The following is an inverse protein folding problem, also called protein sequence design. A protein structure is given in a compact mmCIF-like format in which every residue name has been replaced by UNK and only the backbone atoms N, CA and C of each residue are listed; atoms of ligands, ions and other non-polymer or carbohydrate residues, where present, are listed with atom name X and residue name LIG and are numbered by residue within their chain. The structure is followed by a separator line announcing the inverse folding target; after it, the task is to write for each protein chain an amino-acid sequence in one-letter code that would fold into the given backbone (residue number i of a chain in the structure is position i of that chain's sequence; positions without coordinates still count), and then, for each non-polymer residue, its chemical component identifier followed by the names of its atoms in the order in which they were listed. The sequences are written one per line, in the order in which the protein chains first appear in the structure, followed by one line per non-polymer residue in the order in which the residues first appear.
data_IF_150373236014
#
_entry.id   IF_150373236014
#
_cell.length_a   1.000
_cell.length_b   1.000
_cell.length_c   1.000
_cell.angle_alpha   90.00
_cell.angle_beta   90.00
_cell.angle_gamma   90.00
#
_symmetry.space_group_name_H-M   'P 1'
#
loop_
_entity.id
_entity.type
_entity.pdbx_description
1 polymer ?
#
# COMPACT_ATOMS: atom_id res chain seq x y z
N UNK A 1 7.85 -13.07 -3.67
CA UNK A 1 7.02 -13.93 -3.34
C UNK A 1 6.68 -14.24 -4.71
N UNK A 2 6.20 -15.21 -5.39
CA UNK A 2 5.46 -15.55 -6.57
C UNK A 2 4.11 -14.65 -6.45
N UNK A 3 3.07 -14.64 -7.67
CA UNK A 3 1.97 -13.86 -7.59
C UNK A 3 1.16 -14.90 -6.81
N UNK A 4 0.31 -14.21 -5.82
CA UNK A 4 -0.81 -14.77 -5.13
C UNK A 4 -1.96 -15.49 -6.24
N UNK A 5 -2.17 -17.15 -5.95
CA UNK A 5 -3.10 -17.66 -6.66
C UNK A 5 -4.99 -16.91 -6.29
N UNK A 6 -5.61 -17.07 -7.34
CA UNK A 6 -7.09 -16.58 -7.38
C UNK A 6 -7.11 -15.27 -7.96
N UNK A 7 -8.44 -14.83 -7.79
CA UNK A 7 -8.85 -13.23 -8.42
C UNK A 7 -9.32 -12.39 -7.12
N UNK A 8 -8.48 -11.28 -7.13
CA UNK A 8 -8.94 -9.92 -6.44
C UNK A 8 -10.39 -9.48 -6.84
N UNK A 9 -11.05 -9.10 -5.72
CA UNK A 9 -12.46 -8.49 -5.79
C UNK A 9 -12.30 -7.06 -5.88
N UNK A 10 -12.90 -6.67 -6.94
CA UNK A 10 -13.41 -4.82 -6.63
C UNK A 10 -14.15 -4.80 -5.26
N UNK A 11 -13.99 -3.99 -3.94
CA UNK A 11 -14.56 -3.88 -3.13
C UNK A 11 -15.38 -2.66 -3.62
N UNK A 12 -14.84 -1.44 -4.25
CA UNK A 12 -15.52 -0.41 -4.32
C UNK A 12 -14.51 0.60 -4.41
N UNK A 13 -14.90 2.04 -3.88
CA UNK A 13 -14.40 3.57 -4.42
C UNK A 13 -14.34 3.41 -2.99
N UNK A 14 -13.05 4.13 -2.47
CA UNK A 14 -12.45 4.45 -1.27
C UNK A 14 -12.61 5.94 -0.83
N UNK A 15 -12.20 6.95 -2.17
CA UNK A 15 -12.57 8.22 -2.36
C UNK A 15 -12.69 8.38 -4.56
N UNK A 16 -13.72 9.54 -4.28
CA UNK A 16 -13.28 9.49 -5.69
C UNK A 16 -12.40 9.18 -6.65
N UNK A 17 -12.24 8.48 -7.47
CA UNK A 17 -11.26 7.97 -8.38
C UNK A 17 -10.15 7.38 -7.05
N UNK A 18 -10.34 6.16 -6.42
CA UNK A 18 -9.24 6.01 -5.63
C UNK A 18 -9.72 4.48 -5.45
N UNK A 19 -10.11 3.45 -5.81
CA UNK A 19 -10.27 1.94 -5.79
C UNK A 19 -9.81 0.86 -5.01
N UNK A 20 -10.40 -0.14 -4.56
CA UNK A 20 -9.41 -0.97 -3.51
C UNK A 20 -10.08 -2.01 -3.93
N UNK A 21 -9.46 -3.00 -4.32
CA UNK A 21 -9.27 -4.81 -4.55
C UNK A 21 -8.93 -5.20 -3.65
N UNK A 22 -8.90 -6.49 -2.90
CA UNK A 22 -9.10 -7.15 -1.88
C UNK A 22 -9.11 -8.85 -2.14
N UNK A 23 -8.06 -9.61 -1.83
CA UNK A 23 -8.66 -11.25 -2.03
C UNK A 23 -8.09 -11.61 -0.42
N UNK A 24 -8.10 -13.43 -0.38
CA UNK A 24 -7.02 -13.98 0.46
C UNK A 24 -5.94 -14.39 -0.25
N UNK A 25 -5.21 -13.94 0.57
CA UNK A 25 -3.26 -14.17 0.06
C UNK A 25 -3.08 -15.61 0.81
N UNK A 26 -3.26 -16.63 -0.06
CA UNK A 26 -2.97 -18.08 -0.04
C UNK A 26 -1.56 -17.90 0.56
N UNK A 27 -0.57 -16.58 0.40
CA UNK A 27 1.16 -16.93 0.81
C UNK A 27 1.29 -16.69 2.02
N UNK A 28 -0.04 -15.83 2.66
CA UNK A 28 0.68 -15.47 3.92
C UNK A 28 -0.76 -16.12 4.80
N UNK A 29 -1.72 -16.48 4.10
CA UNK A 29 -3.33 -17.03 4.68
C UNK A 29 -3.91 -15.56 5.41
N UNK A 30 -4.22 -14.71 4.89
CA UNK A 30 -4.58 -13.22 4.98
C UNK A 30 -5.13 -12.60 4.26
N UNK A 31 -5.76 -11.62 4.14
CA UNK A 31 -6.62 -10.80 3.58
C UNK A 31 -5.39 -9.75 3.19
N UNK A 32 -5.31 -9.68 1.87
CA UNK A 32 -4.47 -8.63 1.26
C UNK A 32 -5.23 -7.53 0.58
N UNK A 33 -4.80 -6.18 0.10
CA UNK A 33 -5.06 -5.20 -0.54
C UNK A 33 -4.43 -4.78 -1.27
N UNK A 34 -5.08 -3.94 -2.74
CA UNK A 34 -4.52 -2.87 -3.76
C UNK A 34 -5.20 -2.34 -3.69
N UNK A 35 -4.72 -1.02 -4.75
CA UNK A 35 -5.26 0.17 -4.76
C UNK A 35 -5.18 0.38 -6.17
N UNK A 36 -6.10 1.24 -7.10
CA UNK A 36 -5.93 1.74 -7.95
C UNK A 36 -6.58 3.73 -7.87
N UNK A 37 -5.26 4.33 -8.36
CA UNK A 37 -5.57 5.36 -8.52
C UNK A 37 -6.12 5.81 -10.33
N UNK A 38 -7.04 6.17 -10.03
CA UNK A 38 -7.42 7.33 -11.24
C UNK A 38 -7.52 8.55 -11.57
N UNK A 39 -6.78 9.28 -12.30
CA UNK A 39 -7.55 10.39 -12.58
C UNK A 39 -7.60 10.74 -14.38
N UNK A 40 -8.38 11.28 -14.42
CA UNK A 40 -9.09 11.72 -15.90
C UNK A 40 -9.84 9.85 -16.28
N UNK A 41 -8.57 9.55 -17.21
CA UNK A 41 -8.88 7.78 -18.19
C UNK A 41 -7.50 7.12 -17.45
N UNK A 42 -6.28 8.19 -16.65
CA UNK A 42 -5.39 7.23 -16.56
C UNK A 42 -5.16 6.12 -15.00
N UNK A 43 -5.20 4.58 -14.87
CA UNK A 43 -4.97 4.45 -13.69
C UNK A 43 -3.41 3.84 -13.30
N UNK A 44 -3.22 4.52 -12.27
CA UNK A 44 -1.87 3.77 -11.46
C UNK A 44 -2.16 2.66 -10.22
N UNK A 45 -1.34 1.71 -10.16
CA UNK A 45 -1.78 0.79 -9.36
C UNK A 45 -0.96 0.76 -8.38
N UNK A 46 -1.58 0.34 -6.85
CA UNK A 46 -0.61 0.47 -6.17
C UNK A 46 -0.46 -1.11 -5.27
N UNK A 47 0.35 -1.45 -5.33
CA UNK A 47 0.69 -2.78 -4.83
C UNK A 47 0.06 -4.09 -5.25
N UNK A 48 -0.03 -4.22 -7.23
CA UNK A 48 -1.67 -5.07 -7.70
C UNK A 48 -1.47 -6.10 -7.10
N UNK A 49 -2.81 -6.62 -6.71
CA UNK A 49 -3.52 -8.14 -6.51
C UNK A 49 -3.46 -8.73 -8.09
N UNK A 50 -3.70 -10.20 -8.47
CA UNK A 50 -4.04 -10.51 -8.79
C UNK A 50 -5.77 -10.14 -9.72
N UNK A 51 -6.21 -9.23 -10.79
CA UNK A 51 -7.38 -8.79 -10.87
C UNK A 51 -7.26 -9.80 -12.49
N UNK A 52 -8.86 -9.82 -12.72
CA UNK A 52 -9.43 -9.70 -13.87
C UNK A 52 -9.04 -7.98 -14.97
N UNK A 53 -7.87 -8.38 -15.99
CA UNK A 53 -7.40 -7.23 -16.76
C UNK A 53 -8.67 -6.37 -17.08
N UNK A 54 -9.77 -7.06 -17.43
CA UNK A 54 -10.82 -6.35 -17.92
C UNK A 54 -11.79 -5.40 -17.01
N UNK A 55 -11.69 -5.68 -15.86
CA UNK A 55 -12.00 -4.72 -14.81
C UNK A 55 -11.20 -3.52 -14.48
N UNK A 56 -9.86 -3.87 -14.58
CA UNK A 56 -8.66 -2.49 -14.57
C UNK A 56 -9.28 -2.05 -15.72
N UNK A 57 -9.53 -2.65 -17.05
CA UNK A 57 -9.64 -1.84 -17.94
C UNK A 57 -10.82 -0.67 -18.13
N UNK A 58 -11.78 -1.33 -17.14
CA UNK A 58 -13.11 -0.69 -17.24
C UNK A 58 -12.59 1.18 -16.12
N UNK A 59 -11.99 0.52 -15.24
CA UNK A 59 -11.29 1.77 -14.54
C UNK A 59 -10.61 2.96 -15.28
N UNK A 60 -10.39 2.79 -16.37
CA UNK A 60 -9.05 3.46 -16.83
C UNK A 60 -7.72 3.06 -17.84
N UNK A 61 -7.05 3.62 -18.55
CA UNK A 61 -5.83 3.19 -19.09
C UNK A 61 -4.69 2.62 -18.30
N UNK A 62 -4.08 1.90 -17.66
CA UNK A 62 -2.75 1.51 -17.20
C UNK A 62 -1.88 2.07 -17.50
N UNK A 63 -1.35 3.11 -16.92
CA UNK A 63 0.00 3.96 -17.22
C UNK A 63 1.11 3.58 -16.23
N UNK A 64 1.02 2.81 -15.08
CA UNK A 64 2.12 2.63 -14.24
C UNK A 64 1.70 1.80 -12.87
N UNK A 65 2.64 1.27 -12.34
CA UNK A 65 2.72 0.61 -11.29
C UNK A 65 3.40 1.24 -10.06
N UNK A 66 3.30 0.93 -9.04
CA UNK A 66 4.26 1.66 -7.88
C UNK A 66 4.35 0.46 -6.85
N UNK A 67 4.96 0.29 -6.16
CA UNK A 67 5.45 -0.64 -4.64
C UNK A 67 5.76 -0.05 -3.92
N UNK A 68 5.33 -0.39 -2.71
CA UNK A 68 6.10 -0.05 -1.71
C UNK A 68 7.05 -0.82 -0.94
N UNK A 69 7.05 -1.99 -1.33
CA UNK A 69 8.05 -2.83 -0.70
C UNK A 69 8.54 -4.32 -1.73
N UNK A 70 9.12 -4.57 -1.84
CA UNK A 70 9.76 -5.86 -2.66
C UNK A 70 8.70 -6.77 -2.79
N UNK A 71 8.20 -7.25 -1.14
CA UNK A 71 7.07 -8.53 -1.06
C UNK A 71 5.78 -7.89 -1.41
N UNK A 72 5.75 -6.96 -2.00
CA UNK A 72 4.81 -6.41 -2.91
C UNK A 72 4.65 -6.58 -4.46
N UNK A 73 5.40 -7.44 -4.77
CA UNK A 73 5.38 -7.57 -6.41
C UNK A 73 4.14 -7.81 -6.68
N UNK A 74 3.66 -9.15 -6.37
CA UNK A 74 1.99 -9.96 -6.74
C UNK A 74 2.17 -9.82 -7.64
N UNK A 75 1.26 -9.04 -8.53
CA UNK A 75 0.69 -9.20 -9.77
C UNK A 75 1.49 -8.25 -10.88
N UNK A 76 2.77 -7.42 -10.26
CA UNK A 76 3.89 -6.73 -10.86
C UNK A 76 4.11 -7.09 -12.53
N UNK A 77 4.48 -8.17 -12.32
CA UNK A 77 5.44 -9.10 -13.77
C UNK A 77 4.43 -8.93 -14.58
N UNK A 78 3.00 -9.25 -14.65
CA UNK A 78 1.99 -9.62 -15.00
C UNK A 78 1.43 -8.37 -15.67
N UNK A 79 1.04 -7.57 -15.27
CA UNK A 79 1.05 -6.32 -15.45
C UNK A 79 1.67 -5.60 -16.08
N UNK A 80 2.89 -5.48 -15.99
CA UNK A 80 4.03 -4.86 -16.82
C UNK A 80 4.10 -5.19 -17.91
N UNK A 81 3.82 -6.70 -18.43
CA UNK A 81 4.00 -7.16 -19.79
C UNK A 81 2.41 -7.48 -20.50
N UNK A 82 1.50 -7.41 -19.94
CA UNK A 82 0.33 -6.98 -20.37
C UNK A 82 -0.09 -5.63 -20.82
N UNK A 83 0.00 -4.65 -19.84
CA UNK A 83 -0.29 -3.19 -20.43
C UNK A 83 1.39 -2.27 -20.97
N UNK A 84 2.31 -3.32 -20.99
CA UNK A 84 3.32 -2.43 -21.52
C UNK A 84 3.89 -0.98 -20.73
N UNK A 85 3.68 -1.54 -18.97
CA UNK A 85 3.78 0.04 -18.25
C UNK A 85 4.84 -0.37 -17.64
N UNK A 86 6.07 0.71 -16.76
CA UNK A 86 7.07 0.98 -15.90
C UNK A 86 6.46 0.04 -14.57
N UNK A 87 7.47 -0.13 -14.09
CA UNK A 87 6.60 -0.68 -12.46
C UNK A 87 8.03 0.54 -11.88
N UNK A 88 7.92 1.03 -10.54
CA UNK A 88 8.11 1.74 -9.88
C UNK A 88 8.52 1.04 -8.55
N UNK A 89 9.55 1.32 -8.13
CA UNK A 89 9.68 0.47 -6.92
C UNK A 89 11.11 1.50 -5.46
N UNK A 90 11.07 0.86 -4.61
CA UNK A 90 11.54 1.39 -3.35
C UNK A 90 12.84 1.67 -4.07
N UNK A 91 13.97 2.45 -3.84
CA UNK A 91 15.49 2.35 -3.74
C UNK A 91 15.74 1.48 -2.70
N UNK A 92 16.63 0.58 -2.92
CA UNK A 92 17.36 -0.33 -2.17
C UNK A 92 16.25 -1.66 -1.74
N UNK A 93 15.09 -1.62 -2.35
CA UNK A 93 14.45 -2.99 -2.82
C UNK A 93 15.02 -3.51 -3.24
N UNK A 94 15.08 -4.90 -2.73
CA UNK A 94 15.86 -5.93 -3.25
C UNK A 94 14.60 -7.35 -3.42
N UNK A 95 15.37 -8.57 -3.70
CA UNK A 95 14.66 -9.57 -3.83
C UNK A 95 13.29 -9.50 -4.28
N UNK A 96 13.10 -9.35 -5.80
CA UNK A 96 12.11 -9.25 -7.03
C UNK A 96 12.47 -10.77 -7.51
N UNK A 97 11.44 -11.16 -7.28
CA UNK A 97 11.52 -12.73 -8.09
C UNK A 97 11.18 -12.72 -9.58
N UNK A 98 10.02 -11.85 -9.92
CA UNK A 98 9.46 -12.05 -11.08
C UNK A 98 9.20 -10.58 -11.61
N UNK A 99 9.50 -9.62 -10.83
CA UNK A 99 9.18 -8.05 -11.27
C UNK A 99 10.42 -7.81 -11.69
N UNK A 100 10.60 -7.31 -13.36
CA UNK A 100 11.64 -6.33 -13.92
C UNK A 100 11.49 -4.70 -12.93
N UNK A 101 12.23 -4.13 -12.03
CA UNK A 101 12.24 -2.66 -11.86
C UNK A 101 12.86 -1.80 -13.55
N UNK A 102 11.55 -0.67 -13.35
CA UNK A 102 11.77 0.44 -14.75
C UNK A 102 12.82 1.36 -13.67
N UNK A 103 12.03 1.61 -12.61
CA UNK A 103 12.34 2.96 -11.78
C UNK A 103 12.70 2.91 -10.41
N UNK A 104 13.22 3.25 -10.01
CA UNK A 104 13.95 3.12 -8.62
C UNK A 104 13.72 4.95 -7.83
N UNK A 105 12.50 4.40 -6.90
CA UNK A 105 12.52 6.31 -6.52
C UNK A 105 12.88 6.67 -4.84
N UNK A 106 13.23 7.71 -4.17
CA UNK A 106 13.68 8.06 -2.63
C UNK A 106 12.73 8.51 -2.04
N UNK A 107 13.19 8.95 -0.82
CA UNK A 107 12.30 9.87 0.12
C UNK A 107 11.69 11.09 -0.50
N UNK A 108 10.24 11.26 -0.66
CA UNK A 108 9.79 12.75 -1.31
C UNK A 108 9.58 12.65 -2.55
N UNK A 109 10.18 11.61 -3.36
CA UNK A 109 9.67 11.41 -5.31
C UNK A 109 8.69 11.43 -5.44
N UNK A 110 8.11 12.06 -6.72
CA UNK A 110 6.95 12.64 -6.98
C UNK A 110 6.77 10.89 -7.71
N UNK A 111 5.46 10.03 -8.36
CA UNK A 111 5.27 8.96 -8.80
C UNK A 111 4.05 9.52 -9.73
N UNK A 112 3.82 8.79 -10.26
CA UNK A 112 2.58 8.62 -11.16
C UNK A 112 1.21 8.92 -10.57
N UNK A 113 0.54 9.38 -11.08
CA UNK A 113 -0.75 9.59 -10.07
C UNK A 113 -1.32 10.92 -9.05
N UNK A 114 -0.02 11.28 -9.63
CA UNK A 114 -0.16 12.49 -8.16
C UNK A 114 0.54 11.67 -6.93
N UNK A 115 1.19 11.04 -6.75
CA UNK A 115 1.76 10.44 -6.28
C UNK A 115 2.66 10.88 -4.84
N UNK A 116 3.57 10.55 -3.78
CA UNK A 116 4.59 10.77 -3.20
C UNK A 116 4.95 10.29 -2.22
N UNK A 117 6.55 9.85 -2.77
CA UNK A 117 6.75 8.75 -1.67
C UNK A 117 6.92 9.51 -0.23
N UNK A 118 6.68 8.46 0.60
CA UNK A 118 7.22 8.57 2.06
C UNK A 118 7.87 7.44 2.88
N UNK A 119 9.16 7.81 2.70
CA UNK A 119 10.09 6.57 3.24
C UNK A 119 9.55 6.51 5.18
N UNK A 120 9.20 5.23 5.04
CA UNK A 120 8.36 4.84 6.33
C UNK A 120 9.07 3.30 6.81
N UNK A 121 10.28 2.95 7.16
CA UNK A 121 10.76 2.05 7.13
C UNK A 121 10.49 1.63 8.86
N UNK A 122 10.82 -0.03 8.81
CA UNK A 122 10.18 -0.79 10.00
C UNK A 122 9.83 -2.37 9.84
N UNK A 123 8.78 -2.16 8.86
CA UNK A 123 8.50 -4.09 7.86
C UNK A 123 10.04 -4.30 7.36
N UNK A 124 10.19 -3.30 6.53
CA UNK A 124 11.80 -3.39 6.40
C UNK A 124 12.56 -1.90 6.02
N UNK A 125 13.63 -2.24 5.52
CA UNK A 125 14.61 -0.84 5.51
C UNK A 125 13.84 -0.23 4.40
N UNK A 126 13.49 -0.55 3.11
CA UNK A 126 13.14 -0.02 1.82
C UNK A 126 11.94 -0.25 1.68
N UNK A 127 10.87 0.13 3.19
CA UNK A 127 9.70 0.03 2.83
C UNK A 127 8.93 1.89 2.74
N UNK A 128 7.87 1.90 1.86
CA UNK A 128 7.57 3.58 1.85
C UNK A 128 6.18 2.78 1.91
N UNK A 129 5.00 4.55 2.94
CA UNK A 129 3.94 4.90 2.51
C UNK A 129 4.22 5.95 0.98
N UNK A 130 2.73 5.60 0.83
CA UNK A 130 2.28 6.52 -0.33
C UNK A 130 2.02 7.48 0.08
N UNK A 131 1.56 9.40 -0.61
CA UNK A 131 0.95 10.12 -0.06
C UNK A 131 0.27 10.54 -1.51
N UNK A 132 -1.09 10.74 -1.27
CA UNK A 132 -1.96 11.13 -2.03
C UNK A 132 -2.67 12.47 -1.68
N UNK A 133 -2.30 13.75 -2.51
CA UNK A 133 -3.40 15.01 -2.01
C UNK A 133 -4.50 15.53 -2.67
N UNK A 134 -5.39 14.37 -2.20
CA UNK A 134 -6.79 14.00 -2.72
C UNK A 134 -7.24 13.74 -1.35
N UNK A 135 -8.62 13.83 -1.63
CA UNK A 135 -9.83 14.26 -0.70
C UNK A 135 -9.45 14.77 0.75
N UNK A 136 -8.80 15.67 1.00
CA UNK A 136 -7.98 16.59 1.79
C UNK A 136 -6.95 15.40 2.53
N UNK A 137 -5.83 14.73 1.61
CA UNK A 137 -4.81 13.88 1.53
C UNK A 137 -5.28 12.39 2.54
N UNK A 138 -4.59 11.56 1.42
CA UNK A 138 -4.73 10.05 1.60
C UNK A 138 -3.52 9.26 2.08
N UNK A 139 -2.95 8.70 2.51
CA UNK A 139 -2.06 7.90 2.73
C UNK A 139 -2.04 6.11 3.02
N UNK A 140 -1.57 5.57 1.85
CA UNK A 140 -1.21 4.24 1.46
C UNK A 140 -0.14 4.11 2.46
N UNK A 141 -0.63 3.10 3.69
CA UNK A 141 0.28 2.87 4.60
C UNK A 141 1.20 1.41 4.58
N UNK A 142 0.88 0.96 3.40
CA UNK A 142 1.23 -0.40 3.38
C UNK A 142 1.08 -1.15 4.63
N UNK A 143 2.59 -1.80 4.69
CA UNK A 143 2.53 -2.72 5.99
C UNK A 143 2.58 -2.43 7.42
N UNK A 144 2.55 -1.06 7.80
CA UNK A 144 2.60 -0.37 8.87
C UNK A 144 1.48 -0.44 9.88
N UNK A 145 0.49 -0.78 9.31
CA UNK A 145 -0.71 -0.88 10.46
C UNK A 145 -1.86 -1.93 9.15
N UNK A 146 -2.16 -2.53 10.15
CA UNK A 146 -3.62 -3.68 9.94
C UNK A 146 -5.25 -2.68 10.33
N UNK A 147 -6.42 -3.29 9.40
CA UNK A 147 -7.25 -2.72 10.12
C UNK A 147 -8.22 -3.79 9.80
N UNK A 148 -8.62 -5.32 10.53
CA UNK A 148 -9.55 -6.43 10.10
C UNK A 148 -10.60 -6.06 10.64
N UNK A 149 -11.27 -4.67 11.18
CA UNK A 149 -12.58 -4.60 11.42
C UNK A 149 -12.59 -4.41 13.42
N UNK A 150 -11.94 -4.64 13.77
CA UNK A 150 -11.47 -4.63 15.18
C UNK A 150 -10.60 -2.97 15.42
N UNK A 151 -10.35 -2.44 14.65
CA UNK A 151 -9.66 -0.98 14.74
C UNK A 151 -8.21 -1.49 14.07
N UNK A 152 -7.72 -0.36 14.35
CA UNK A 152 -6.22 0.03 13.77
C UNK A 152 -5.21 -1.33 14.66
N UNK A 153 -4.91 -1.74 14.15
CA UNK A 153 -3.07 -2.66 14.94
C UNK A 153 -2.19 -2.66 14.16
N UNK A 154 -1.22 -2.59 14.64
CA UNK A 154 0.44 -2.62 13.79
C UNK A 154 0.54 -4.24 13.05
N UNK A 155 1.18 -4.07 12.52
CA UNK A 155 1.44 -5.86 12.08
C UNK A 155 2.37 -6.50 13.61
N UNK A 156 1.97 -7.78 13.12
CA UNK A 156 2.57 -8.17 14.55
C UNK A 156 4.42 -8.36 14.39
N UNK A 157 5.20 -8.40 15.16
CA UNK A 157 6.31 -7.95 14.91
C UNK A 157 7.53 -9.11 14.97
N UNK A 158 6.77 -10.32 14.58
CA UNK A 158 7.70 -11.31 13.76
C UNK A 158 7.62 -11.06 12.30
N UNK A 159 6.94 -10.37 11.67
CA UNK A 159 6.94 -9.75 10.10
C UNK A 159 7.49 -8.15 10.19
N UNK A 160 8.40 -7.85 11.00
CA UNK A 160 9.16 -6.67 11.04
C UNK A 160 10.57 -6.65 11.07
N UNK A 161 11.14 -6.26 10.38
CA UNK A 161 12.55 -5.90 10.31
C UNK A 161 13.00 -5.06 11.73
N UNK A 162 12.61 -4.04 12.18
CA UNK A 162 12.19 -3.11 13.12
C UNK A 162 10.91 -2.53 13.75
N UNK A 163 10.61 -3.29 14.30
CA UNK A 163 9.09 -2.91 15.30
C UNK A 163 9.12 -1.62 15.99
N UNK A 164 10.37 -1.19 16.62
CA UNK A 164 10.62 0.25 16.74
C UNK A 164 10.69 1.28 16.24
N UNK A 165 11.09 1.13 14.90
CA UNK A 165 10.98 1.98 13.65
C UNK A 165 9.86 2.32 12.89
N UNK A 166 9.22 1.28 12.76
CA UNK A 166 7.66 1.31 12.31
C UNK A 166 6.56 1.84 12.80
N UNK A 167 6.72 2.12 14.38
CA UNK A 167 5.96 3.27 15.24
C UNK A 167 6.78 4.54 15.14
N UNK A 168 8.30 4.52 14.84
CA UNK A 168 8.76 5.82 14.40
C UNK A 168 8.12 6.61 12.93
N UNK A 169 7.87 5.26 12.08
CA UNK A 169 7.45 5.78 10.83
C UNK A 169 5.96 6.01 10.81
N UNK A 170 5.22 5.57 11.89
CA UNK A 170 3.58 6.03 12.40
C UNK A 170 3.37 6.96 12.55
N UNK A 171 4.42 7.45 13.61
CA UNK A 171 4.40 8.95 14.56
C UNK A 171 4.89 10.32 13.44
N UNK A 172 5.39 9.34 12.57
CA UNK A 172 5.97 10.45 11.48
C UNK A 172 4.64 11.06 10.29
N UNK A 173 4.17 9.99 10.37
CA UNK A 173 2.73 10.21 9.43
C UNK A 173 2.08 11.08 9.89
N UNK A 174 1.59 11.22 11.08
CA UNK A 174 0.91 12.26 11.68
C UNK A 174 0.93 13.29 11.47
N UNK A 175 2.18 13.97 10.68
CA UNK A 175 3.01 15.06 10.72
C UNK A 175 2.40 15.54 9.09
N UNK A 176 1.55 14.51 8.53
CA UNK A 176 1.09 14.63 7.14
C UNK A 176 -0.06 15.25 7.40
N UNK A 177 -0.56 16.07 6.59
CA UNK A 177 -2.14 16.69 6.60
C UNK A 177 -2.95 15.38 5.78
N UNK A 178 -3.60 14.58 6.38
CA UNK A 178 -4.61 13.58 5.32
C UNK A 178 -5.53 13.56 6.51
N UNK A 179 -6.79 12.51 5.73
CA UNK A 179 -7.91 12.22 6.59
C UNK A 179 -8.36 10.78 5.92
N UNK A 180 -7.63 10.36 5.13
CA UNK A 180 -7.83 8.92 4.81
C UNK A 180 -6.27 8.14 5.19
N UNK A 181 -6.79 6.80 5.28
CA UNK A 181 -5.64 6.00 5.85
C UNK A 181 -5.95 4.45 4.65
N UNK A 182 -5.05 3.94 4.08
CA UNK A 182 -5.43 2.50 2.97
C UNK A 182 -4.54 2.04 3.85
N UNK A 183 -4.55 0.84 4.20
CA UNK A 183 -3.66 -0.22 4.61
C UNK A 183 -3.27 -1.11 3.82
N UNK A 184 -2.54 -2.44 3.74
CA UNK A 184 -2.39 -3.51 2.81
C UNK A 184 -3.14 -4.73 2.86
N UNK A 185 -3.40 -4.36 4.28
CA UNK A 185 -3.78 -5.30 5.02
C UNK A 185 -5.49 -4.92 5.93
N UNK A 186 -6.60 -4.78 5.38
CA UNK A 186 -7.93 -4.79 5.88
C UNK A 186 -8.27 -3.20 5.26
N UNK A 187 -9.42 -2.58 6.17
CA UNK A 187 -10.47 -1.97 5.84
C UNK A 187 -9.89 -0.45 5.87
N UNK A 188 -9.61 0.57 4.43
CA UNK A 188 -10.00 1.89 4.92
C UNK A 188 -10.18 2.63 5.47
N UNK A 189 -9.65 3.50 6.17
CA UNK A 189 -10.42 4.52 7.38
C UNK A 189 -10.46 5.76 6.67
N UNK A 190 -11.67 6.31 6.61
CA UNK A 190 -12.12 7.65 5.91
C UNK A 190 -12.45 8.74 6.73
N UNK A 191 -12.63 8.65 7.77
CA UNK A 191 -12.67 9.16 8.82
C UNK A 191 -11.93 9.37 10.05
N UNK A 192 -11.44 10.43 10.68
CA UNK A 192 -10.71 10.25 11.77
C UNK A 192 -9.27 8.98 12.00
N UNK A 193 -9.12 9.04 10.96
CA UNK A 193 -7.55 8.59 10.82
C UNK A 193 -6.51 8.60 11.41
N UNK A 194 -5.92 9.93 11.34
CA UNK A 194 -4.75 10.28 12.74
C UNK A 194 -5.73 9.67 13.99
N UNK A 195 -6.77 9.53 14.33
CA UNK A 195 -6.95 9.34 15.79
C UNK A 195 -7.33 8.42 16.21
N UNK A 196 -7.71 7.03 14.99
CA UNK A 196 -7.57 5.74 15.06
C UNK A 196 -5.62 5.14 14.92
N UNK A 197 -5.07 6.15 14.28
CA UNK A 197 -3.73 6.22 14.62
C UNK A 197 -2.92 6.30 16.01
N UNK A 198 -3.23 7.59 16.55
CA UNK A 198 -2.85 7.57 18.17
C UNK A 198 -3.65 6.63 19.01
N UNK A 199 -4.84 6.00 18.56
CA UNK A 199 -5.12 5.10 19.49
C UNK A 199 -4.46 3.89 19.75
N UNK A 200 -3.98 3.12 17.99
CA UNK A 200 -2.66 2.03 17.85
C UNK A 200 -1.86 2.68 18.48
N UNK A 201 -1.31 3.76 18.43
CA UNK A 201 -0.27 4.09 19.48
C UNK A 201 -0.08 4.00 21.18
N UNK A 202 -1.09 4.51 21.61
CA UNK A 202 -1.38 4.06 22.94
C UNK A 202 -1.68 2.95 23.44
N UNK A 203 -2.66 2.16 22.54
CA UNK A 203 -2.72 0.64 22.88
C UNK A 203 -1.20 -0.02 22.90
N UNK A 204 -0.55 0.26 21.88
CA UNK A 204 0.57 -0.44 21.71
C UNK A 204 1.69 -0.11 22.61
N UNK A 205 1.85 0.92 23.19
CA UNK A 205 2.56 1.29 24.22
C UNK A 205 1.99 0.69 25.82
N UNK A 206 1.36 0.09 26.21
CA UNK A 206 0.96 -0.56 26.89
C UNK A 206 1.05 -1.86 27.14
N UNK A 207 0.82 -2.59 25.94
CA UNK A 207 1.11 -3.66 25.76
C UNK A 207 2.78 -4.36 26.16
N UNK A 208 3.16 -3.05 25.77
CA UNK A 208 4.67 -3.42 25.69
C UNK A 208 5.06 -3.20 26.95
N UNK A 209 4.27 -2.35 28.04
CA UNK A 209 4.90 -2.24 29.59
C UNK A 209 4.27 -3.43 30.47
N UNK A 210 3.43 -4.91 30.67
CA UNK A 210 3.09 -5.54 30.95
C UNK A 210 4.05 -7.19 30.67
#
# INVERSE_FOLDING_TARGET
MPEPRGTAKLVGEVVPGVYRFTMHDDRIDSESDGYVVVEKDRAVLIDPLPMKERDLKKLGTVEAICLTASCHERASSRYRKSFNVPVYVPRRAVDFETTKPDHWYGPGARLPGGLKAVHSPGPTDAHYSLYLRRAGGMVFCADLLTNYGRGLAFVPGEYQDDPKGTRKSVRRLLKLQFKVLCPNHGRPITTGAKQAIRRALAHDAESDSN
#
